data_IF_384209705030
#
_entry.id   IF_384209705030
#
_cell.length_a   1.000
_cell.length_b   1.000
_cell.length_c   1.000
_cell.angle_alpha   90.00
_cell.angle_beta   90.00
_cell.angle_gamma   90.00
#
_symmetry.space_group_name_H-M   'P 1'
#
loop_
_entity.id
_entity.type
_entity.pdbx_description
1 polymer ?
#
# COMPACT_ATOMS: atom_id res chain seq x y z
N UNK A 1 12.32 4.16 -3.88
CA UNK A 1 10.83 4.16 -4.66
C UNK A 1 10.09 4.91 -4.74
N UNK A 2 9.62 5.58 -5.70
CA UNK A 2 8.86 6.69 -6.02
C UNK A 2 7.28 6.12 -5.68
N UNK A 3 6.53 7.15 -5.24
CA UNK A 3 5.14 6.77 -4.94
C UNK A 3 3.79 6.14 -5.91
N UNK A 4 4.46 6.88 -7.24
CA UNK A 4 3.26 6.49 -8.41
C UNK A 4 3.78 5.31 -9.39
N UNK A 5 5.28 4.46 -9.03
CA UNK A 5 6.25 3.35 -9.19
C UNK A 5 5.29 2.58 -7.63
N UNK A 6 5.19 2.79 -6.65
CA UNK A 6 4.62 1.37 -6.20
C UNK A 6 3.22 1.24 -5.98
N UNK A 7 2.19 2.71 -6.84
CA UNK A 7 0.87 2.77 -7.10
C UNK A 7 0.99 1.67 -8.10
N UNK A 8 1.65 1.65 -9.74
CA UNK A 8 1.64 1.10 -10.55
C UNK A 8 1.85 -0.46 -10.07
N UNK A 9 3.20 -1.02 -9.30
CA UNK A 9 3.49 -2.32 -9.65
C UNK A 9 2.06 -2.77 -8.21
N UNK A 10 1.66 -2.06 -6.92
CA UNK A 10 0.26 -2.80 -6.76
C UNK A 10 -0.52 -3.01 -7.63
N UNK A 11 -0.33 -1.93 -8.81
CA UNK A 11 -1.90 -2.33 -9.11
C UNK A 11 -2.08 -3.78 -10.21
N UNK A 12 -0.40 -3.70 -10.69
CA UNK A 12 -0.54 -5.14 -11.68
C UNK A 12 -0.20 -6.17 -10.81
N UNK A 13 0.17 -6.31 -9.33
CA UNK A 13 0.40 -7.50 -8.66
C UNK A 13 -1.07 -7.77 -8.19
N UNK A 14 -1.67 -7.05 -8.07
CA UNK A 14 -2.93 -7.11 -7.57
C UNK A 14 -4.48 -7.35 -8.77
N UNK A 15 -3.78 -6.52 -9.80
CA UNK A 15 -5.00 -6.61 -10.91
C UNK A 15 -5.92 -7.69 -10.67
N UNK A 16 -5.83 -9.04 -10.46
CA UNK A 16 -6.92 -10.16 -10.49
C UNK A 16 -7.81 -9.63 -9.08
N UNK A 17 -6.64 -9.22 -8.23
CA UNK A 17 -8.08 -8.89 -6.77
C UNK A 17 -8.74 -7.61 -6.79
N UNK A 18 -8.11 -6.59 -7.29
CA UNK A 18 -8.70 -5.45 -7.66
C UNK A 18 -10.01 -5.57 -7.93
N UNK A 19 -11.02 -4.62 -6.75
CA UNK A 19 -12.38 -4.08 -7.23
C UNK A 19 -12.33 -2.80 -8.50
N UNK A 20 -13.51 -2.06 -8.22
CA UNK A 20 -13.40 -1.45 -9.36
C UNK A 20 -14.07 -0.40 -8.77
N UNK A 21 -13.99 1.11 -8.87
CA UNK A 21 -14.66 2.35 -8.31
C UNK A 21 -15.85 2.47 -9.64
N UNK A 22 -16.34 3.28 -9.47
CA UNK A 22 -17.30 3.63 -10.53
C UNK A 22 -17.15 4.51 -11.39
N UNK A 23 -17.43 3.98 -12.73
CA UNK A 23 -17.05 4.40 -14.20
C UNK A 23 -15.72 3.56 -14.60
N UNK A 24 -15.66 2.49 -13.81
CA UNK A 24 -14.68 0.76 -14.06
C UNK A 24 -13.24 1.19 -13.71
N UNK A 25 -12.80 2.01 -13.02
CA UNK A 25 -11.46 2.50 -12.17
C UNK A 25 -10.92 1.45 -11.75
N UNK A 26 -10.21 0.66 -12.20
CA UNK A 26 -9.40 -0.27 -10.82
C UNK A 26 -9.24 0.47 -9.16
N UNK A 27 -9.71 -0.60 -8.28
CA UNK A 27 -9.92 0.24 -6.95
C UNK A 27 -8.78 0.20 -6.56
N UNK A 28 -7.97 0.94 -6.49
CA UNK A 28 -6.47 1.63 -6.80
C UNK A 28 -5.78 3.02 -6.29
N UNK A 29 -5.79 4.11 -5.10
CA UNK A 29 -5.79 5.17 -5.09
C UNK A 29 -4.99 5.02 -4.45
N UNK A 30 -3.89 6.80 -4.38
CA UNK A 30 -3.19 7.50 -3.56
C UNK A 30 -3.95 8.97 -2.70
N UNK A 31 -3.73 8.74 -1.73
CA UNK A 31 -4.48 9.58 -0.48
C UNK A 31 -3.18 10.82 -0.08
N UNK A 32 -3.53 11.82 0.04
CA UNK A 32 -4.92 12.61 -0.79
C UNK A 32 -4.28 12.72 -2.67
N UNK A 33 -5.87 12.91 -3.22
CA UNK A 33 -7.00 13.62 -2.78
C UNK A 33 -7.32 12.12 -1.83
N UNK A 34 -8.98 12.34 -1.78
CA UNK A 34 -9.56 11.24 -1.51
C UNK A 34 -9.74 10.73 -2.52
N UNK A 35 -10.56 9.38 -2.38
CA UNK A 35 -10.74 7.93 -3.82
C UNK A 35 -12.01 8.67 -4.43
N UNK A 36 -12.89 8.85 -5.23
CA UNK A 36 -14.18 8.95 -6.05
C UNK A 36 -15.08 8.50 -5.12
N UNK A 37 -14.92 7.81 -4.50
CA UNK A 37 -16.06 6.93 -3.76
C UNK A 37 -15.88 5.47 -2.96
N UNK A 38 -16.86 4.73 -3.13
CA UNK A 38 -16.71 3.10 -2.58
C UNK A 38 -17.10 2.13 -3.46
N UNK A 39 -15.51 1.54 -3.98
CA UNK A 39 -15.58 0.35 -4.83
C UNK A 39 -16.05 -0.50 -4.54
N UNK A 40 -16.61 -1.63 -5.53
CA UNK A 40 -16.78 -3.09 -5.74
C UNK A 40 -16.09 -3.81 -5.56
N UNK A 41 -15.74 -4.92 -4.61
CA UNK A 41 -14.11 -5.74 -4.19
C UNK A 41 -13.44 -5.12 -3.18
N UNK A 42 -12.26 -5.77 -4.26
CA UNK A 42 -10.90 -5.26 -3.43
C UNK A 42 -10.85 -3.96 -3.74
N UNK A 43 -10.41 -2.92 -2.29
CA UNK A 43 -9.50 -1.43 -2.47
C UNK A 43 -8.48 -1.41 -1.97
N UNK A 44 -7.60 -0.99 -2.61
CA UNK A 44 -6.04 -0.56 -2.33
C UNK A 44 -5.84 0.90 -1.40
N UNK A 45 -5.67 1.74 -0.74
CA UNK A 45 -5.24 2.81 -0.87
C UNK A 45 -4.04 2.96 -0.20
N UNK A 46 -2.92 3.66 -0.80
CA UNK A 46 -1.65 4.11 -0.64
C UNK A 46 -1.78 5.88 -0.16
N UNK A 47 -0.89 5.55 1.06
CA UNK A 47 -0.40 6.70 2.04
C UNK A 47 0.93 6.91 2.15
N UNK A 48 1.56 8.27 2.16
CA UNK A 48 2.74 8.23 1.89
C UNK A 48 2.93 9.04 3.79
N UNK A 49 3.40 7.88 4.83
CA UNK A 49 4.77 8.58 5.74
C UNK A 49 4.79 9.57 5.88
N UNK A 50 4.96 9.93 6.15
CA UNK A 50 6.24 11.52 6.21
C UNK A 50 7.57 10.40 5.90
N UNK A 51 8.43 11.34 5.73
CA UNK A 51 10.02 10.47 5.66
C UNK A 51 10.24 10.42 7.05
N UNK A 52 10.57 9.60 7.10
CA UNK A 52 11.89 9.16 8.57
C UNK A 52 13.08 10.07 8.32
N UNK A 53 13.24 10.35 9.52
CA UNK A 53 14.78 10.74 9.94
C UNK A 53 15.76 10.40 8.99
N UNK A 54 16.67 10.82 8.41
CA UNK A 54 18.02 10.76 8.08
C UNK A 54 18.57 10.10 8.68
N UNK A 55 19.17 8.87 8.73
CA UNK A 55 20.37 7.98 9.38
C UNK A 55 21.93 8.25 8.70
N UNK A 56 22.26 8.95 10.16
CA UNK A 56 24.39 9.01 9.38
C UNK A 56 24.77 6.89 9.60
N UNK A 57 24.99 6.25 8.36
CA UNK A 57 25.84 5.30 8.22
C UNK A 57 26.81 5.86 8.24
N UNK A 58 28.20 4.89 8.15
CA UNK A 58 29.65 5.03 8.57
C UNK A 58 30.26 5.39 7.01
N UNK A 59 31.45 5.74 6.85
CA UNK A 59 31.60 6.33 5.87
C UNK A 59 31.33 7.34 4.93
N UNK A 60 30.10 8.29 5.81
CA UNK A 60 29.79 9.83 5.13
C UNK A 60 28.42 9.03 4.41
N UNK A 61 27.63 7.65 4.13
CA UNK A 61 26.82 7.29 3.29
C UNK A 61 25.29 7.76 4.52
N UNK A 62 24.48 8.07 4.11
CA UNK A 62 23.32 8.54 4.51
C UNK A 62 22.10 7.75 4.54
N UNK A 63 21.24 7.12 5.37
CA UNK A 63 19.86 6.07 4.82
C UNK A 63 18.91 6.75 5.25
N UNK A 64 17.81 6.62 3.85
CA UNK A 64 16.64 7.40 4.43
C UNK A 64 15.56 6.21 4.20
N UNK A 65 14.64 6.37 5.05
CA UNK A 65 13.75 5.24 5.27
C UNK A 65 12.05 6.13 4.24
N UNK A 66 11.49 5.67 3.33
CA UNK A 66 10.71 6.15 2.68
C UNK A 66 9.42 4.81 2.69
N UNK A 67 8.70 5.39 4.00
CA UNK A 67 7.97 4.54 4.42
C UNK A 67 6.34 4.85 3.81
N UNK A 68 5.31 3.73 3.44
CA UNK A 68 4.21 3.67 2.68
C UNK A 68 3.14 2.84 3.73
N UNK A 69 1.98 3.68 4.13
CA UNK A 69 0.88 2.92 4.47
C UNK A 69 0.27 2.43 3.25
N UNK A 70 -0.21 1.46 3.02
CA UNK A 70 -1.06 0.70 2.05
C UNK A 70 -2.25 -0.28 3.13
N UNK A 71 -3.21 0.41 3.01
CA UNK A 71 -4.65 -0.13 3.21
C UNK A 71 -5.12 -1.04 2.22
N UNK A 72 -5.38 -2.14 2.31
CA UNK A 72 -6.55 -3.13 1.45
C UNK A 72 -7.79 -3.33 2.40
N UNK A 73 -8.88 -3.12 1.57
CA UNK A 73 -10.28 -3.21 2.09
C UNK A 73 -11.15 -4.31 1.47
N UNK A 74 -11.39 -5.38 1.99
CA UNK A 74 -12.59 -6.00 1.07
C UNK A 74 -13.83 -5.37 1.44
N UNK A 75 -14.79 -5.36 0.18
CA UNK A 75 -16.11 -4.65 0.33
C UNK A 75 -16.59 -5.91 -0.41
N UNK A 76 -16.07 -7.06 -0.92
CA UNK A 76 -17.34 -8.18 -1.51
C UNK A 76 -16.58 -9.58 -0.70
N UNK A 77 -17.36 -10.54 -0.16
CA UNK A 77 -17.31 -11.96 0.30
C UNK A 77 -16.58 -13.03 -0.64
N UNK A 78 -16.53 -12.51 -2.10
CA UNK A 78 -16.05 -13.49 -3.46
C UNK A 78 -14.39 -13.10 -3.12
N UNK A 79 -13.61 -12.32 -2.79
CA UNK A 79 -12.50 -11.84 -2.60
C UNK A 79 -11.63 -12.62 -1.41
N UNK A 80 -10.71 -12.65 -0.99
CA UNK A 80 -9.67 -13.10 -0.60
C UNK A 80 -9.03 -12.39 -0.01
N UNK A 81 -9.04 -11.19 1.15
CA UNK A 81 -8.04 -10.52 1.82
C UNK A 81 -6.84 -10.74 1.73
N UNK A 82 -6.66 -12.21 2.67
CA UNK A 82 -5.40 -12.99 2.66
C UNK A 82 -4.11 -13.27 1.36
N UNK A 83 -5.12 -13.90 0.37
CA UNK A 83 -4.56 -13.76 -0.83
C UNK A 83 -3.57 -12.42 -1.46
N UNK A 84 -4.58 -11.56 -1.61
CA UNK A 84 -4.05 -10.02 -2.04
C UNK A 84 -3.06 -9.67 -0.93
N UNK A 85 -3.17 -9.84 0.15
CA UNK A 85 -1.76 -9.58 1.35
C UNK A 85 -0.40 -10.44 0.73
N UNK A 86 -0.37 -11.92 0.74
CA UNK A 86 0.27 -12.53 0.20
C UNK A 86 1.36 -12.43 -1.15
N UNK A 87 0.37 -12.20 -1.98
CA UNK A 87 1.18 -11.05 -2.72
C UNK A 87 2.05 -10.05 -2.15
N UNK A 88 1.21 -9.05 -1.86
CA UNK A 88 1.96 -7.73 -1.07
C UNK A 88 3.20 -8.12 -0.43
N UNK A 89 3.16 -9.54 0.27
CA UNK A 89 4.25 -10.04 0.97
C UNK A 89 5.14 -10.54 0.21
N UNK A 90 5.07 -10.93 -1.24
CA UNK A 90 5.78 -11.48 -1.77
C UNK A 90 6.74 -10.68 -2.67
N UNK A 91 6.44 -9.24 -2.92
CA UNK A 91 6.48 -8.59 -3.76
C UNK A 91 7.30 -7.19 -2.92
N UNK A 92 6.81 -7.20 -1.84
CA UNK A 92 7.26 -6.02 -1.07
C UNK A 92 8.19 -5.92 0.21
N UNK A 93 8.81 -5.53 1.01
CA UNK A 93 9.31 -5.42 2.43
C UNK A 93 8.79 -5.20 3.71
N UNK A 94 7.79 -5.80 4.01
CA UNK A 94 6.98 -5.27 4.84
C UNK A 94 6.85 -4.75 6.54
N UNK A 95 7.48 -4.00 7.15
CA UNK A 95 7.68 -3.85 8.28
C UNK A 95 7.12 -4.13 9.62
N UNK A 96 5.70 -3.66 9.27
CA UNK A 96 4.50 -4.15 10.02
C UNK A 96 3.09 -4.17 9.33
N UNK A 97 2.19 -5.28 9.54
CA UNK A 97 1.28 -5.44 9.03
C UNK A 97 -0.23 -5.48 10.22
N UNK A 98 -1.35 -5.28 10.31
CA UNK A 98 -2.58 -5.47 11.08
C UNK A 98 -3.62 -5.55 10.46
N UNK A 99 -4.70 -6.48 10.59
CA UNK A 99 -6.20 -6.59 10.72
C UNK A 99 -6.59 -5.27 11.21
N UNK A 100 -7.40 -4.63 10.56
CA UNK A 100 -8.34 -3.81 10.68
C UNK A 100 -9.81 -3.89 10.95
N UNK A 101 -10.29 -3.93 12.31
CA UNK A 101 -11.94 -4.13 12.77
C UNK A 101 -13.00 -3.60 11.21
N UNK A 102 -13.60 -5.25 11.14
CA UNK A 102 -14.60 -4.71 10.09
C UNK A 102 -15.38 -3.75 10.52
N UNK A 103 -16.65 -2.97 9.10
CA UNK A 103 -17.34 -2.36 9.42
C UNK A 103 -18.24 -3.10 9.13
N UNK A 104 -19.72 -2.05 9.34
CA UNK A 104 -20.87 -2.60 8.17
C UNK A 104 -20.90 -2.35 7.03
N UNK A 105 -19.85 -2.08 6.39
CA UNK A 105 -19.70 -1.79 5.15
C UNK A 105 -18.24 -2.29 4.34
N UNK A 106 -17.72 -3.33 5.34
CA UNK A 106 -16.80 -4.29 5.08
C UNK A 106 -16.46 -5.34 5.63
N UNK A 107 -16.15 -6.31 4.52
CA UNK A 107 -16.02 -7.51 5.33
C UNK A 107 -14.54 -7.96 5.78
N UNK A 108 -13.22 -7.52 5.34
CA UNK A 108 -12.03 -7.59 5.74
C UNK A 108 -11.52 -6.73 5.86
N UNK A 109 -10.33 -5.96 6.26
CA UNK A 109 -9.64 -4.88 6.19
C UNK A 109 -8.07 -4.99 6.72
N UNK A 110 -6.80 -4.91 6.25
CA UNK A 110 -5.67 -4.82 6.72
C UNK A 110 -5.17 -3.47 6.12
N UNK A 111 -3.81 -3.25 7.29
CA UNK A 111 -3.17 -2.37 7.09
C UNK A 111 -2.07 -2.57 7.11
N UNK A 112 -0.90 -2.14 6.12
CA UNK A 112 0.62 -2.65 5.76
C UNK A 112 1.65 -1.39 5.87
N UNK A 113 2.27 -1.90 6.36
CA UNK A 113 4.03 -0.80 6.61
C UNK A 113 5.07 -1.12 5.27
N UNK A 114 4.79 -0.80 4.55
CA UNK A 114 5.81 -1.15 2.94
C UNK A 114 7.32 0.04 3.26
N UNK A 115 8.27 -0.50 3.58
CA UNK A 115 9.11 0.35 3.80
C UNK A 115 10.18 -0.02 2.57
N UNK A 116 11.05 0.97 2.65
CA UNK A 116 11.72 1.15 0.77
C UNK A 116 13.53 2.07 1.45
N UNK A 117 14.44 1.01 2.28
CA UNK A 117 15.49 2.06 2.27
C UNK A 117 16.28 2.38 0.97
N UNK A 118 16.64 3.53 1.25
CA UNK A 118 17.63 4.29 -0.05
C UNK A 118 18.65 4.73 1.22
N UNK A 119 19.96 4.27 0.66
CA UNK A 119 21.30 4.36 0.83
C UNK A 119 21.84 5.47 -0.30
N UNK A 120 22.27 6.88 0.48
CA UNK A 120 22.59 8.08 -0.90
C UNK A 120 24.39 8.20 -0.23
N UNK A 121 24.98 8.63 -0.61
CA UNK A 121 26.78 8.49 -0.26
C UNK A 121 26.33 10.51 0.05
N UNK A 122 26.87 11.04 0.99
CA UNK A 122 26.99 12.34 0.96
C UNK A 122 28.14 12.78 0.49
N UNK A 123 27.76 14.16 -0.47
CA UNK A 123 28.84 14.65 -1.31
C UNK A 123 29.67 15.84 -0.37
#
# INVERSE_FOLDING_TARGET
MELLYLRSRLADILASDLGKYPGGIPAIWVTPPEPPGMPEGLQCIIQRVSEGSLELLNAGQRLHHRDYIVTLTNFDKKNSLLQALNKVFQHFSVKRYSYLPITEQTYEQARILIFDPIVFNGV
#
